data_IF_580703237460
#
_entry.id   IF_580703237460
#
_cell.length_a   1.000
_cell.length_b   1.000
_cell.length_c   1.000
_cell.angle_alpha   90.00
_cell.angle_beta   90.00
_cell.angle_gamma   90.00
#
_symmetry.space_group_name_H-M   'P 1'
#
loop_
_entity.id
_entity.type
_entity.pdbx_description
1 polymer ?
#
# COMPACT_ATOMS: atom_id res chain seq x y z
N UNK A 1 11.08 26.55 -7.31
CA UNK A 1 10.43 25.66 -5.51
C UNK A 1 9.30 25.31 -5.60
N UNK A 2 9.79 23.47 -5.37
CA UNK A 2 9.59 22.31 -5.28
C UNK A 2 8.15 22.38 -4.65
N UNK A 3 7.01 22.55 -5.16
CA UNK A 3 5.64 22.45 -4.89
C UNK A 3 5.52 20.61 -4.20
N UNK A 4 5.77 20.87 -2.40
CA UNK A 4 5.59 20.01 -1.59
C UNK A 4 4.11 19.75 -1.74
N UNK A 5 3.73 18.34 -1.89
CA UNK A 5 2.75 17.77 -2.28
C UNK A 5 2.09 17.81 -0.94
N UNK A 6 1.02 18.65 -0.71
CA UNK A 6 0.11 18.54 0.39
C UNK A 6 -0.15 17.32 1.32
N UNK A 7 0.07 17.43 2.68
CA UNK A 7 -0.83 15.59 2.76
C UNK A 7 -2.25 15.92 2.31
N UNK A 8 -2.88 14.77 1.61
CA UNK A 8 -3.88 14.53 1.21
C UNK A 8 -4.74 14.51 2.46
N UNK A 9 -6.02 15.45 2.06
CA UNK A 9 -6.78 15.54 2.88
C UNK A 9 -7.84 13.76 3.14
N UNK A 10 -8.38 13.39 4.16
CA UNK A 10 -8.97 12.05 3.91
C UNK A 10 -10.32 12.29 3.36
N UNK A 11 -10.83 13.34 3.15
CA UNK A 11 -12.32 13.37 1.53
C UNK A 11 -11.18 13.63 0.43
N UNK A 12 -9.77 12.99 -0.02
CA UNK A 12 -9.58 12.46 -1.29
C UNK A 12 -10.21 11.23 -1.37
N UNK A 13 -11.68 10.88 -1.40
CA UNK A 13 -11.83 9.07 -1.76
C UNK A 13 -11.69 9.51 -3.14
N UNK A 14 -11.20 8.40 -3.18
CA UNK A 14 -11.77 7.87 -5.09
C UNK A 14 -12.86 7.62 -5.08
N UNK A 15 -14.29 7.90 -5.99
CA UNK A 15 -15.01 8.03 -6.12
C UNK A 15 -15.41 6.65 -7.35
N UNK A 16 -15.40 5.41 -6.81
CA UNK A 16 -15.75 4.16 -7.71
C UNK A 16 -17.29 4.17 -7.83
N UNK A 17 -17.40 4.24 -9.68
CA UNK A 17 -18.31 4.08 -10.20
C UNK A 17 -18.86 3.15 -10.84
N UNK A 18 -20.05 2.81 -11.17
CA UNK A 18 -20.55 1.79 -11.78
C UNK A 18 -20.19 0.96 -13.38
N UNK A 19 -19.06 1.99 -13.56
CA UNK A 19 -18.35 1.84 -15.01
C UNK A 19 -16.69 0.92 -14.49
N UNK A 20 -16.00 1.49 -13.46
CA UNK A 20 -14.91 0.71 -12.95
C UNK A 20 -15.34 -0.47 -12.54
N UNK A 21 -16.75 -0.83 -11.84
CA UNK A 21 -17.38 -2.13 -11.35
C UNK A 21 -17.37 -3.20 -12.76
N UNK A 22 -17.55 -2.43 -14.01
CA UNK A 22 -18.17 -3.37 -14.70
C UNK A 22 -16.82 -3.37 -15.45
N UNK A 23 -15.82 -2.56 -15.56
CA UNK A 23 -14.39 -2.94 -16.22
C UNK A 23 -13.90 -4.29 -15.21
N UNK A 24 -13.65 -4.25 -13.97
CA UNK A 24 -12.95 -4.69 -13.17
C UNK A 24 -13.89 -6.04 -13.34
N UNK A 25 -14.75 -6.53 -13.55
CA UNK A 25 -15.68 -7.71 -13.42
C UNK A 25 -15.14 -8.53 -15.33
N UNK A 26 -15.37 -7.48 -16.46
CA UNK A 26 -14.83 -7.69 -17.36
C UNK A 26 -13.48 -8.05 -17.92
N UNK A 27 -12.29 -7.75 -17.09
CA UNK A 27 -10.94 -8.40 -16.48
C UNK A 27 -10.91 -9.60 -16.29
N UNK A 28 -11.99 -9.79 -15.12
CA UNK A 28 -12.10 -11.47 -14.54
C UNK A 28 -13.09 -12.04 -16.14
N UNK A 29 -13.25 -12.00 -17.22
CA UNK A 29 -14.34 -12.63 -17.63
C UNK A 29 -15.67 -12.34 -17.68
N UNK A 30 -16.28 -11.87 -16.60
CA UNK A 30 -17.39 -11.91 -15.99
C UNK A 30 -17.34 -12.97 -14.30
N UNK A 31 -16.57 -13.69 -14.33
CA UNK A 31 -16.64 -14.12 -12.94
C UNK A 31 -16.33 -13.72 -11.62
N UNK A 32 -17.61 -13.26 -10.79
CA UNK A 32 -17.80 -12.25 -9.94
C UNK A 32 -16.80 -13.11 -8.63
N UNK A 33 -16.85 -14.42 -8.52
CA UNK A 33 -15.77 -14.93 -7.71
C UNK A 33 -14.72 -14.91 -7.85
N UNK A 34 -14.05 -14.38 -9.46
CA UNK A 34 -12.26 -14.10 -9.33
C UNK A 34 -12.22 -12.33 -9.22
N UNK A 35 -13.22 -11.89 -9.53
CA UNK A 35 -12.98 -10.76 -9.06
C UNK A 35 -12.84 -10.47 -7.77
N UNK A 36 -13.86 -10.87 -7.11
CA UNK A 36 -13.92 -10.66 -5.65
C UNK A 36 -12.82 -11.10 -5.30
N UNK A 37 -12.20 -12.25 -5.37
CA UNK A 37 -10.96 -12.61 -5.02
C UNK A 37 -9.86 -11.67 -5.46
N UNK A 38 -9.70 -11.23 -6.35
CA UNK A 38 -8.60 -10.37 -7.26
C UNK A 38 -8.78 -8.79 -6.35
N UNK A 39 -9.63 -8.12 -6.30
CA UNK A 39 -9.75 -7.35 -5.01
C UNK A 39 -9.83 -7.97 -3.76
N UNK A 40 -9.77 -8.70 -2.83
CA UNK A 40 -9.25 -8.84 -1.51
C UNK A 40 -7.92 -9.38 -1.41
N UNK A 41 -7.00 -9.84 -2.81
CA UNK A 41 -5.34 -9.78 -3.19
C UNK A 41 -5.15 -8.51 -2.88
N UNK A 42 -5.74 -7.40 -3.78
CA UNK A 42 -5.26 -6.44 -4.02
C UNK A 42 -5.24 -5.21 -2.70
N UNK A 43 -5.97 -5.39 -1.75
CA UNK A 43 -6.54 -5.09 -0.33
C UNK A 43 -5.57 -5.56 0.41
N UNK A 44 -5.28 -6.51 0.66
CA UNK A 44 -3.93 -7.19 1.21
C UNK A 44 -2.96 -6.84 1.32
N UNK A 45 -2.48 -6.69 0.24
CA UNK A 45 -1.48 -6.59 -0.45
C UNK A 45 -1.40 -4.93 -0.03
N UNK A 46 -2.00 -3.97 -0.65
CA UNK A 46 -2.13 -2.34 0.08
C UNK A 46 -1.84 -2.43 1.62
N UNK A 47 -2.62 -2.94 2.28
CA UNK A 47 -2.39 -2.42 3.47
C UNK A 47 -0.95 -3.43 4.04
N UNK A 48 -0.25 -4.76 3.40
CA UNK A 48 1.13 -4.94 3.35
C UNK A 48 2.08 -4.41 3.22
N UNK A 49 1.96 -3.51 2.24
CA UNK A 49 2.89 -2.53 2.00
C UNK A 49 3.15 -1.15 2.34
N UNK A 50 1.57 -0.53 3.00
CA UNK A 50 1.71 0.34 3.67
C UNK A 50 2.15 0.27 5.26
N UNK A 51 2.17 -1.21 5.68
CA UNK A 51 3.00 -1.59 6.84
C UNK A 51 4.33 -1.45 7.15
N UNK A 52 4.90 -2.46 5.66
CA UNK A 52 6.19 -1.84 4.96
C UNK A 52 6.66 -0.69 5.01
N UNK A 53 6.06 0.39 4.39
CA UNK A 53 6.81 1.65 4.05
C UNK A 53 6.18 2.31 5.69
N UNK A 54 5.76 1.82 6.26
CA UNK A 54 5.88 2.72 7.79
C UNK A 54 6.78 2.37 9.04
N UNK A 55 7.23 1.06 8.79
CA UNK A 55 8.46 0.35 9.18
C UNK A 55 9.55 1.83 8.86
N UNK A 56 9.62 1.14 7.44
CA UNK A 56 10.80 2.08 6.72
C UNK A 56 11.26 3.09 7.21
N UNK A 57 9.84 4.91 7.12
CA UNK A 57 10.04 5.82 7.44
C UNK A 57 10.14 5.78 9.11
N UNK A 58 10.36 5.06 10.07
CA UNK A 58 10.23 5.35 11.44
C UNK A 58 12.08 5.72 11.43
N UNK A 59 12.38 6.48 12.17
CA UNK A 59 13.45 6.80 12.55
C UNK A 59 14.39 5.42 13.36
N UNK A 60 13.85 4.88 13.90
CA UNK A 60 13.59 3.67 14.90
C UNK A 60 14.15 2.76 14.32
N UNK A 61 13.86 2.48 13.10
CA UNK A 61 14.52 1.35 12.23
C UNK A 61 15.78 1.56 11.64
N UNK A 62 15.85 2.57 11.31
CA UNK A 62 17.14 3.46 10.44
C UNK A 62 17.96 3.12 12.24
N UNK A 63 17.52 3.56 13.22
CA UNK A 63 18.77 3.25 14.50
C UNK A 63 19.14 1.96 14.79
N UNK A 64 18.31 1.04 14.62
CA UNK A 64 18.24 -0.14 14.99
C UNK A 64 19.53 -1.15 14.14
N UNK A 65 20.51 -1.09 13.11
CA UNK A 65 21.28 -1.52 12.76
C UNK A 65 22.21 -2.05 13.57
N UNK A 66 22.29 -3.07 14.20
CA UNK A 66 23.31 -3.55 15.23
C UNK A 66 24.66 -3.27 14.60
N UNK A 67 25.23 -2.20 14.90
CA UNK A 67 26.88 -2.21 14.37
C UNK A 67 27.52 -3.85 15.49
N UNK A 68 27.37 -4.64 15.14
CA UNK A 68 28.12 -5.56 15.10
C UNK A 68 29.74 -4.76 16.50
N UNK A 69 29.73 -4.78 17.33
CA UNK A 69 30.72 -4.46 18.58
C UNK A 69 31.65 -5.39 17.75
N UNK A 70 32.85 -5.63 17.13
CA UNK A 70 33.80 -5.80 17.28
C UNK A 70 34.36 -6.34 18.63
N UNK A 71 34.61 -7.29 18.98
CA UNK A 71 35.26 -7.63 20.43
C UNK A 71 36.83 -7.73 20.29
N UNK A 72 37.01 -6.40 20.61
CA UNK A 72 38.67 -6.17 20.73
C UNK A 72 39.04 -7.64 21.88
N UNK A 73 39.79 -8.56 21.36
CA UNK A 73 41.07 -8.71 22.18
C UNK A 73 41.80 -9.10 21.45
#
# INVERSE_FOLDING_TARGET
MTDKPSPHDPTDLIEITDADVDEAIAVCSGDMRATIRALLIANTFTEQMLELARREASPGFLRRRPVKRAQNG
#
